data_IF_771948602407
#
_entry.id   IF_771948602407
#
_cell.length_a   1.000
_cell.length_b   1.000
_cell.length_c   1.000
_cell.angle_alpha   90.00
_cell.angle_beta   90.00
_cell.angle_gamma   90.00
#
_symmetry.space_group_name_H-M   'P 1'
#
loop_
_entity.id
_entity.type
_entity.pdbx_description
1 polymer ?
#
# COMPACT_ATOMS: atom_id res chain seq x y z
N UNK A 1 2.40 -11.72 5.74
CA UNK A 1 1.88 -10.14 5.05
C UNK A 1 1.09 -11.33 3.46
N UNK A 2 1.79 -11.82 3.09
CA UNK A 2 1.49 -12.63 1.67
C UNK A 2 0.56 -13.60 1.39
N UNK A 3 0.33 -14.19 2.47
CA UNK A 3 -1.19 -15.33 2.53
C UNK A 3 -2.62 -14.36 2.23
N UNK A 4 -1.99 -13.18 2.93
CA UNK A 4 -3.48 -12.26 3.17
C UNK A 4 -4.07 -11.51 1.74
N UNK A 5 -3.02 -10.75 1.34
CA UNK A 5 -2.74 -10.70 -0.42
C UNK A 5 -3.22 -11.26 -1.27
N UNK A 6 -3.00 -12.94 -0.98
CA UNK A 6 -3.20 -13.83 -1.88
C UNK A 6 -4.64 -14.57 -1.61
N UNK A 7 -5.26 -14.50 -0.80
CA UNK A 7 -6.46 -14.88 -0.19
C UNK A 7 -7.55 -13.81 -0.86
N UNK A 8 -7.47 -12.40 -0.88
CA UNK A 8 -8.03 -11.19 -1.18
C UNK A 8 -8.21 -11.48 -2.67
N UNK A 9 -6.97 -11.73 -3.58
CA UNK A 9 -6.54 -12.19 -5.06
C UNK A 9 -7.44 -13.40 -5.46
N UNK A 10 -7.73 -14.46 -4.92
CA UNK A 10 -7.83 -15.35 -5.31
C UNK A 10 -9.38 -15.66 -5.41
N UNK A 11 -9.89 -14.80 -3.89
CA UNK A 11 -11.34 -14.47 -4.05
C UNK A 11 -11.88 -13.68 -4.92
N UNK A 12 -11.21 -12.36 -5.45
CA UNK A 12 -11.77 -11.59 -6.31
C UNK A 12 -11.41 -12.34 -7.54
N UNK A 13 -10.50 -12.76 -7.85
CA UNK A 13 -10.43 -13.71 -9.31
C UNK A 13 -11.74 -14.61 -9.43
N UNK A 14 -11.69 -15.60 -8.24
CA UNK A 14 -12.93 -16.35 -8.35
C UNK A 14 -14.31 -15.84 -8.59
N UNK A 15 -14.94 -14.61 -7.70
CA UNK A 15 -16.17 -13.88 -8.15
C UNK A 15 -15.93 -13.48 -9.45
N UNK A 16 -14.63 -12.69 -9.74
CA UNK A 16 -15.14 -12.37 -10.83
C UNK A 16 -15.26 -13.44 -12.63
N UNK A 17 -15.33 -14.84 -12.04
CA UNK A 17 -15.21 -15.87 -13.24
C UNK A 17 -16.99 -16.85 -12.89
N UNK A 18 -17.36 -16.57 -11.02
CA UNK A 18 -18.26 -17.35 -10.85
C UNK A 18 -19.69 -16.08 -10.26
N UNK A 19 -20.35 -16.13 -10.71
CA UNK A 19 -21.61 -15.25 -10.39
C UNK A 19 -22.54 -16.08 -9.43
N UNK A 20 -23.05 -16.13 -8.45
CA UNK A 20 -24.37 -16.42 -7.54
C UNK A 20 -25.30 -15.52 -7.76
N UNK A 21 -26.45 -16.44 -6.98
CA UNK A 21 -27.73 -15.55 -6.48
C UNK A 21 -28.34 -15.97 -5.61
N UNK A 22 -28.86 -15.17 -4.57
CA UNK A 22 -29.63 -15.48 -3.24
C UNK A 22 -29.03 -16.47 -2.44
N UNK A 23 -27.50 -16.32 -2.54
CA UNK A 23 -26.83 -17.28 -1.77
C UNK A 23 -26.66 -17.14 0.02
N UNK A 24 -26.40 -17.86 0.70
CA UNK A 24 -25.88 -17.91 1.69
C UNK A 24 -24.77 -17.76 1.84
N UNK A 25 -23.58 -16.81 2.99
CA UNK A 25 -21.95 -16.82 3.13
C UNK A 25 -21.70 -18.54 3.50
N UNK A 26 -22.35 -19.04 3.53
CA UNK A 26 -21.68 -20.42 3.65
C UNK A 26 -21.48 -21.00 2.44
N UNK A 27 -22.53 -20.93 1.92
CA UNK A 27 -22.56 -21.23 0.47
C UNK A 27 -21.19 -20.57 -0.75
N UNK A 28 -21.42 -19.06 -0.74
CA UNK A 28 -20.12 -18.44 -0.98
C UNK A 28 -18.92 -18.95 -0.98
N UNK A 29 -18.68 -19.18 0.66
CA UNK A 29 -17.47 -19.79 0.90
C UNK A 29 -17.06 -21.36 0.76
N UNK A 30 -18.22 -22.32 0.46
CA UNK A 30 -18.23 -23.57 -0.05
C UNK A 30 -17.82 -23.72 -1.68
N UNK A 31 -18.38 -22.89 -2.19
CA UNK A 31 -18.12 -23.13 -3.69
C UNK A 31 -16.60 -22.09 -3.85
N UNK A 32 -16.02 -20.96 -2.82
CA UNK A 32 -14.89 -20.29 -2.85
C UNK A 32 -13.48 -21.68 -2.67
N UNK A 33 -13.92 -22.37 -1.38
CA UNK A 33 -12.84 -23.29 -1.18
C UNK A 33 -13.19 -24.81 -1.95
N UNK A 34 -13.79 -24.97 -2.96
CA UNK A 34 -13.97 -25.96 -3.48
C UNK A 34 -12.54 -25.68 -4.89
N UNK A 35 -12.91 -24.19 -5.68
CA UNK A 35 -12.17 -23.70 -6.57
C UNK A 35 -10.46 -23.42 -5.54
N UNK A 36 -10.08 -23.26 -4.01
CA UNK A 36 -9.34 -22.91 -3.72
C UNK A 36 -8.92 -23.60 -2.23
N UNK A 37 -9.23 -25.01 -3.25
CA UNK A 37 -8.81 -25.41 -1.40
C UNK A 37 -7.77 -25.65 -0.54
N UNK A 38 -6.52 -24.75 -0.83
CA UNK A 38 -5.72 -24.26 0.19
C UNK A 38 -6.21 -23.29 1.60
N UNK A 39 -7.37 -22.36 1.26
CA UNK A 39 -8.16 -21.43 2.09
C UNK A 39 -9.06 -22.10 2.97
N UNK A 40 -9.17 -23.77 2.69
CA UNK A 40 -10.05 -24.71 3.64
C UNK A 40 -10.36 -24.08 5.07
N UNK A 41 -8.90 -24.22 5.39
CA UNK A 41 -8.59 -24.22 7.22
C UNK A 41 -9.76 -22.95 7.71
N UNK A 42 -9.62 -23.26 8.69
CA UNK A 42 -10.99 -22.36 9.94
C UNK A 42 -10.35 -21.02 10.41
N UNK A 43 -9.21 -20.43 10.21
CA UNK A 43 -8.41 -19.65 10.09
C UNK A 43 -8.59 -18.27 9.09
N UNK A 44 -9.25 -18.99 7.84
CA UNK A 44 -9.82 -18.05 6.79
C UNK A 44 -11.01 -17.55 6.93
N UNK A 45 -11.74 -18.26 7.60
CA UNK A 45 -13.63 -18.08 7.38
C UNK A 45 -13.49 -16.92 7.39
N UNK A 46 -13.23 -15.78 8.82
CA UNK A 46 -13.70 -14.76 9.43
C UNK A 46 -12.73 -13.61 7.97
N UNK A 47 -11.66 -14.24 7.27
CA UNK A 47 -10.91 -13.09 6.48
C UNK A 47 -11.91 -13.36 5.01
N UNK A 48 -12.48 -14.50 4.79
CA UNK A 48 -13.34 -14.30 3.34
C UNK A 48 -14.31 -13.48 3.94
N UNK A 49 -14.94 -13.86 5.12
CA UNK A 49 -16.06 -13.33 5.16
C UNK A 49 -16.22 -11.76 5.27
N UNK A 50 -15.31 -10.86 6.04
CA UNK A 50 -14.75 -9.92 5.94
C UNK A 50 -14.69 -9.51 4.36
N UNK A 51 -13.90 -9.84 3.67
CA UNK A 51 -13.92 -9.37 2.07
C UNK A 51 -15.35 -9.63 1.38
N UNK A 52 -16.17 -10.75 1.72
CA UNK A 52 -17.09 -10.48 0.99
C UNK A 52 -18.31 -9.33 1.34
N UNK A 53 -18.15 -8.93 2.46
CA UNK A 53 -18.30 -8.00 3.52
C UNK A 53 -17.94 -6.63 2.80
N UNK A 54 -16.70 -6.16 2.69
CA UNK A 54 -15.83 -5.11 1.74
C UNK A 54 -16.29 -5.09 0.34
N UNK A 55 -16.71 -6.11 -0.25
CA UNK A 55 -17.08 -5.99 -1.53
C UNK A 55 -18.45 -5.71 -1.43
N UNK A 56 -19.46 -5.97 -0.72
CA UNK A 56 -20.58 -5.47 -0.70
C UNK A 56 -20.87 -4.24 -0.23
N UNK A 57 -19.74 -3.44 0.84
CA UNK A 57 -20.03 -2.32 1.25
C UNK A 57 -19.13 -1.20 -0.14
N UNK A 58 -19.00 -1.94 -0.92
CA UNK A 58 -18.48 -1.51 -2.31
C UNK A 58 -19.46 -1.44 -3.64
N UNK A 59 -20.61 -2.16 -3.19
CA UNK A 59 -21.98 -1.91 -4.04
C UNK A 59 -21.81 -3.15 -5.10
N UNK A 60 -20.80 -4.09 -5.11
CA UNK A 60 -20.17 -5.41 -5.99
C UNK A 60 -21.33 -6.17 -5.48
N UNK A 61 -21.54 -5.82 -4.35
CA UNK A 61 -22.37 -7.72 -3.69
C UNK A 61 -23.53 -6.92 -3.14
N UNK A 62 -24.89 -7.46 -3.46
CA UNK A 62 -26.24 -7.11 -3.08
C UNK A 62 -26.51 -7.81 -2.21
N UNK A 63 -26.80 -7.27 -0.61
CA UNK A 63 -27.42 -8.33 0.42
C UNK A 63 -29.05 -8.23 0.62
N UNK A 64 -29.66 -9.16 0.80
CA UNK A 64 -31.44 -9.00 1.12
C UNK A 64 -31.29 -9.68 2.48
N UNK A 65 -31.98 -8.91 3.19
CA UNK A 65 -32.17 -9.36 4.42
C UNK A 65 -33.39 -9.56 5.02
N UNK A 66 -33.79 -9.09 4.17
CA UNK A 66 -35.99 -9.58 4.17
C UNK A 66 -35.80 -11.21 4.90
N UNK A 67 -35.24 -11.51 4.74
CA UNK A 67 -35.61 -13.23 5.55
C UNK A 67 -34.44 -13.27 6.70
N UNK A 68 -34.57 -14.34 7.69
CA UNK A 68 -33.85 -14.50 8.79
C UNK A 68 -32.34 -14.57 8.54
N UNK A 69 -32.40 -15.26 7.33
CA UNK A 69 -30.73 -15.60 6.60
C UNK A 69 -30.29 -14.32 5.87
N UNK A 70 -29.53 -13.54 6.04
CA UNK A 70 -28.90 -13.01 4.89
C UNK A 70 -28.21 -13.79 3.17
N UNK A 71 -28.73 -13.20 2.37
CA UNK A 71 -28.46 -14.06 1.01
C UNK A 71 -27.85 -12.73 0.19
N UNK A 72 -27.03 -13.50 -0.51
CA UNK A 72 -25.59 -12.82 -1.39
C UNK A 72 -26.12 -12.94 -2.92
N UNK A 73 -26.21 -11.97 -3.65
CA UNK A 73 -26.24 -12.00 -5.13
C UNK A 73 -25.17 -10.85 -5.51
N UNK A 74 -24.25 -11.14 -6.79
CA UNK A 74 -23.45 -10.57 -7.86
C UNK A 74 -24.33 -9.72 -8.03
N UNK A 75 -23.70 -8.37 -8.15
CA UNK A 75 -24.17 -7.11 -8.80
C UNK A 75 -22.79 -6.21 -9.63
N UNK A 76 -21.88 -6.77 -10.48
CA UNK A 76 -20.66 -6.36 -10.44
C UNK A 76 -20.40 -7.13 -11.65
N UNK A 77 -20.17 -6.48 -12.92
CA UNK A 77 -18.97 -7.03 -13.95
C UNK A 77 -17.77 -7.50 -13.56
N UNK A 78 -17.31 -8.86 -14.47
CA UNK A 78 -15.66 -9.33 -14.35
C UNK A 78 -14.92 -8.57 -14.38
N UNK A 79 -15.12 -7.30 -15.27
CA UNK A 79 -14.11 -6.33 -15.84
C UNK A 79 -14.36 -5.13 -14.29
N UNK A 80 -14.97 -5.11 -13.57
CA UNK A 80 -15.41 -4.00 -12.27
C UNK A 80 -14.48 -4.89 -11.11
N UNK A 81 -14.55 -5.82 -11.08
CA UNK A 81 -13.69 -6.49 -9.69
C UNK A 81 -12.53 -6.44 -10.28
N UNK A 82 -12.03 -6.84 -11.55
CA UNK A 82 -10.51 -6.64 -11.98
C UNK A 82 -9.97 -5.33 -11.61
N UNK A 83 -10.61 -4.76 -11.64
CA UNK A 83 -10.33 -3.14 -11.89
C UNK A 83 -10.01 -2.67 -10.19
N UNK A 84 -10.76 -3.21 -9.53
CA UNK A 84 -10.95 -2.68 -8.21
C UNK A 84 -9.77 -3.71 -7.26
N UNK A 85 -8.95 -4.59 -8.20
CA UNK A 85 -8.05 -5.65 -7.37
C UNK A 85 -7.00 -4.28 -8.04
N UNK A 86 -7.36 -3.66 -9.50
CA UNK A 86 -5.59 -3.93 -10.07
C UNK A 86 -5.82 -1.84 -9.56
N UNK A 87 -6.58 -1.54 -8.71
CA UNK A 87 -6.76 0.10 -8.32
C UNK A 87 -6.23 -0.29 -6.37
N UNK A 88 -6.41 -1.31 -5.98
CA UNK A 88 -6.32 -1.58 -4.28
C UNK A 88 -4.57 -1.86 -4.64
N UNK A 89 -4.15 -2.58 -5.43
CA UNK A 89 -2.86 -3.42 -5.54
C UNK A 89 -1.65 -2.10 -5.99
N UNK A 90 -2.27 -1.27 -7.08
CA UNK A 90 -1.12 -0.25 -7.52
C UNK A 90 -1.02 0.66 -6.05
N UNK A 91 -2.11 1.33 -5.75
CA UNK A 91 -2.45 2.09 -4.50
C UNK A 91 -1.41 1.94 -3.18
N UNK A 92 -1.51 0.32 -2.94
CA UNK A 92 -0.61 -0.29 -2.06
C UNK A 92 0.51 -0.16 -2.57
N UNK A 93 0.81 -0.52 -3.66
CA UNK A 93 2.51 -0.10 -4.00
C UNK A 93 3.35 1.29 -4.17
N UNK A 94 2.13 2.05 -4.78
CA UNK A 94 2.61 3.49 -4.64
C UNK A 94 3.10 3.77 -3.77
N UNK A 95 1.79 3.93 -2.41
CA UNK A 95 2.00 4.27 -1.08
C UNK A 95 3.65 3.45 -0.66
N UNK A 96 3.67 1.85 -1.04
CA UNK A 96 5.26 1.49 -0.16
C UNK A 96 6.16 2.00 -0.47
N UNK A 97 6.22 2.46 -1.92
CA UNK A 97 7.33 2.73 -2.79
C UNK A 97 7.67 4.25 -2.29
N UNK A 98 6.29 5.21 -1.92
CA UNK A 98 6.77 6.69 -1.72
C UNK A 98 7.11 6.37 -0.48
N UNK A 99 7.07 5.47 0.87
CA UNK A 99 7.88 5.74 2.01
C UNK A 99 8.76 5.14 1.89
N UNK A 100 9.75 4.01 0.98
CA UNK A 100 10.80 3.82 1.09
C UNK A 100 11.77 4.85 0.52
N UNK A 101 11.54 5.45 -0.44
CA UNK A 101 12.24 6.97 -1.01
C UNK A 101 11.90 8.03 0.23
N UNK A 102 11.11 7.92 0.78
CA UNK A 102 10.62 9.02 2.09
C UNK A 102 11.94 8.41 3.41
N UNK A 103 12.00 7.21 3.01
CA UNK A 103 13.18 6.37 4.61
C UNK A 103 14.64 7.21 3.92
N UNK A 104 14.75 6.50 2.55
CA UNK A 104 15.79 6.31 2.20
C UNK A 104 16.31 7.55 2.40
N UNK A 105 15.57 8.85 1.55
CA UNK A 105 16.21 10.44 1.78
C UNK A 105 16.78 11.05 3.17
N UNK A 106 15.75 10.56 3.73
CA UNK A 106 15.89 10.42 5.58
C UNK A 106 17.20 10.10 5.89
N UNK A 107 17.75 9.07 5.44
CA UNK A 107 18.81 8.82 5.59
C UNK A 107 20.15 9.14 5.48
N UNK A 108 20.15 9.63 3.93
CA UNK A 108 20.96 11.03 3.54
C UNK A 108 20.90 12.11 3.41
N UNK A 109 19.90 12.42 4.19
CA UNK A 109 19.88 13.90 5.38
C UNK A 109 20.46 13.96 6.17
N UNK A 110 20.05 12.95 7.21
CA UNK A 110 21.49 12.91 8.12
C UNK A 110 22.69 12.48 8.07
N UNK A 111 23.29 11.62 6.69
CA UNK A 111 24.32 11.24 6.51
C UNK A 111 25.51 13.05 5.93
N UNK A 112 24.31 13.58 5.17
CA UNK A 112 25.59 14.72 4.65
C UNK A 112 25.33 15.71 5.84
N UNK A 113 24.60 16.00 6.70
CA UNK A 113 24.54 16.71 7.81
C UNK A 113 25.93 16.61 8.34
N UNK A 114 26.12 15.01 8.89
CA UNK A 114 27.47 14.75 9.32
C UNK A 114 28.54 15.11 8.72
N UNK A 115 28.38 14.87 6.94
CA UNK A 115 29.19 15.55 6.34
C UNK A 115 29.75 16.95 6.79
N UNK A 116 28.76 17.61 6.83
CA UNK A 116 29.01 19.54 6.91
C UNK A 116 29.42 19.21 8.29
N UNK A 117 29.38 18.84 9.67
CA UNK A 117 29.78 19.19 10.44
C UNK A 117 31.42 18.59 10.77
N UNK A 118 31.67 17.50 10.09
CA UNK A 118 33.19 16.55 9.91
C UNK A 118 34.25 18.16 8.77
N UNK A 119 32.90 18.38 7.95
CA UNK A 119 34.38 19.32 7.23
C UNK A 119 34.29 20.64 8.00
N UNK A 120 33.45 20.95 8.85
CA UNK A 120 33.42 22.36 9.79
C UNK A 120 34.51 22.00 10.79
N UNK A 121 35.11 20.94 11.50
CA UNK A 121 36.34 20.23 11.95
C UNK A 121 37.26 20.43 11.52
N UNK A 122 37.35 20.08 10.08
CA UNK A 122 38.24 20.20 9.36
C UNK A 122 39.13 21.42 9.62
N UNK A 123 38.05 22.30 9.19
CA UNK A 123 38.56 24.10 8.43
C UNK A 123 39.20 24.64 9.71
N UNK A 124 38.80 23.47 11.18
CA UNK A 124 39.55 24.82 11.98
C UNK A 124 41.18 23.86 12.28
N UNK A 125 40.96 22.44 12.27
CA UNK A 125 42.75 21.59 11.96
C UNK A 125 43.64 21.87 10.54
N UNK A 126 43.02 22.72 9.56
CA UNK A 126 43.30 22.89 8.36
C UNK A 126 43.12 24.02 7.91
N UNK A 127 43.50 25.46 8.59
CA UNK A 127 43.20 26.92 7.55
C UNK A 127 43.85 27.03 6.93
N UNK A 128 44.95 26.75 6.29
CA UNK A 128 45.48 26.79 5.15
C UNK A 128 45.06 26.47 3.68
N UNK A 129 43.86 25.80 3.57
CA UNK A 129 42.95 24.74 2.71
C UNK A 129 41.60 25.31 3.14
N UNK A 130 41.42 26.16 4.13
CA UNK A 130 40.22 26.31 4.62
C UNK A 130 38.98 27.17 3.71
N UNK A 131 39.49 27.36 2.48
CA UNK A 131 38.67 28.27 1.38
C UNK A 131 38.24 27.32 0.29
N UNK A 132 38.73 26.09 0.15
CA UNK A 132 38.55 24.62 -0.59
C UNK A 132 37.76 23.97 0.34
N UNK A 133 37.70 23.83 2.02
CA UNK A 133 36.97 23.02 2.63
C UNK A 133 35.41 23.66 2.42
N UNK A 134 35.60 25.02 2.80
CA UNK A 134 34.60 26.08 2.43
C UNK A 134 33.54 26.27 1.43
N UNK A 135 33.98 25.85 0.72
CA UNK A 135 33.62 24.96 -0.48
C UNK A 135 32.71 23.95 -0.63
N UNK A 136 33.23 22.97 -0.40
CA UNK A 136 32.65 21.82 -0.34
C UNK A 136 31.47 21.94 1.11
N UNK A 137 31.65 22.80 2.01
CA UNK A 137 30.32 22.98 3.21
C UNK A 137 29.22 23.37 2.12
N UNK A 138 29.65 24.45 1.33
CA UNK A 138 28.59 24.90 0.48
C UNK A 138 27.84 24.11 -0.21
N UNK A 139 28.51 23.17 -1.18
CA UNK A 139 28.21 22.03 -1.88
C UNK A 139 26.99 21.34 -1.33
N UNK A 140 27.75 20.93 -0.06
CA UNK A 140 26.94 19.76 0.81
C UNK A 140 25.81 20.43 1.14
N UNK A 141 25.59 21.67 1.88
CA UNK A 141 24.60 22.68 1.78
C UNK A 141 23.50 22.53 1.29
N UNK A 142 23.90 23.12 -0.14
CA UNK A 142 23.21 23.09 -1.49
C UNK A 142 22.50 21.56 -1.67
N UNK A 143 22.97 20.85 -1.53
CA UNK A 143 22.66 19.52 -1.99
C UNK A 143 21.97 19.27 -0.18
N UNK A 144 21.93 18.92 0.73
CA UNK A 144 20.62 19.12 1.70
C UNK A 144 19.56 19.51 1.31
N UNK A 145 19.66 21.14 0.99
CA UNK A 145 18.48 21.96 0.61
C UNK A 145 17.66 20.84 -0.63
N UNK A 146 18.15 20.51 -1.48
CA UNK A 146 17.59 19.81 -2.50
C UNK A 146 16.87 18.69 -1.74
N UNK A 147 17.82 17.76 -1.03
CA UNK A 147 16.72 16.75 -0.90
C UNK A 147 15.67 17.17 0.59
N UNK A 148 15.88 17.84 1.31
CA UNK A 148 14.85 18.29 2.09
C UNK A 148 13.69 19.19 1.23
N UNK A 149 13.35 19.42 0.17
CA UNK A 149 12.54 20.08 -0.60
C UNK A 149 12.00 19.20 -1.62
N UNK A 150 12.64 17.67 -1.76
CA UNK A 150 12.26 16.53 -2.16
C UNK A 150 11.33 15.77 -1.06
N UNK A 151 11.65 15.57 0.03
CA UNK A 151 11.03 14.72 1.09
C UNK A 151 9.91 15.84 1.25
N UNK A 152 9.79 17.22 1.24
CA UNK A 152 8.34 17.85 1.69
C UNK A 152 7.61 17.49 0.26
N UNK A 153 8.12 16.74 -0.78
CA UNK A 153 6.93 16.94 -1.70
C UNK A 153 6.62 15.41 -1.78
N UNK A 154 7.64 14.75 -0.81
CA UNK A 154 6.87 13.27 -0.77
C UNK A 154 6.01 12.90 -0.08
N UNK A 155 6.04 14.57 1.10
CA UNK A 155 5.22 13.99 2.00
C UNK A 155 3.38 14.94 1.75
N UNK A 156 3.74 15.80 0.67
CA UNK A 156 2.48 16.16 -0.39
C UNK A 156 2.00 14.78 -0.99
N UNK A 157 2.90 14.18 -1.33
CA UNK A 157 2.15 13.29 -2.62
C UNK A 157 1.79 11.82 -1.40
N UNK A 158 1.99 11.53 -0.49
CA UNK A 158 1.84 10.66 0.60
C UNK A 158 0.15 10.78 1.40
N UNK A 159 0.56 12.37 1.25
CA UNK A 159 -0.63 12.50 1.97
C UNK A 159 -2.15 13.07 1.15
N UNK A 160 -1.75 13.05 -0.50
CA UNK A 160 -3.03 13.29 -1.54
C UNK A 160 -3.37 12.11 -1.53
N UNK A 161 -2.38 10.76 -1.63
CA UNK A 161 -2.94 9.20 -1.34
C UNK A 161 -3.77 8.78 -0.68
N UNK A 162 -3.45 9.15 0.95
CA UNK A 162 -3.97 8.62 1.82
C UNK A 162 -5.29 9.41 2.21
N UNK A 163 -5.94 10.22 1.34
CA UNK A 163 -7.12 10.87 1.44
C UNK A 163 -8.23 10.36 0.62
N UNK A 164 -7.41 9.24 -0.24
CA UNK A 164 -9.14 8.78 -1.37
C UNK A 164 -9.15 7.48 -0.74
#
# INVERSE_FOLDING_TARGET
MYVNQSLKNCLVKFLATTSFKAKEFKDIRKMFIEAYPEFKAKKFYQKIYQTVRELQECGFISVDNSTCTYKYTSAYRSSDLLDYLSNETTSSSIQEQLYQDYTRLEEEVEKVKLEIDILAKYMRLYPIIVDKISRCVLDAKMYLKSLQSEITVLNKLIACISKN
#
